data_IF_099420384859
#
_entry.id   IF_099420384859
#
_cell.length_a   1.000
_cell.length_b   1.000
_cell.length_c   1.000
_cell.angle_alpha   90.00
_cell.angle_beta   90.00
_cell.angle_gamma   90.00
#
_symmetry.space_group_name_H-M   'P 1'
#
loop_
_entity.id
_entity.type
_entity.pdbx_description
1 polymer ?
#
# COMPACT_ATOMS: atom_id res chain seq x y z
N UNK A 1 -11.24 4.03 16.36
CA UNK A 1 -9.77 3.32 16.67
C UNK A 1 -9.22 2.92 15.19
N UNK A 2 -8.46 3.74 14.80
CA UNK A 2 -7.62 3.52 13.20
C UNK A 2 -7.38 2.43 13.16
N UNK A 3 -7.95 1.93 11.77
CA UNK A 3 -7.13 0.71 11.80
C UNK A 3 -5.69 0.59 10.61
N UNK A 4 -5.10 -0.29 10.94
CA UNK A 4 -3.78 0.05 10.28
C UNK A 4 -3.46 -0.65 9.36
N UNK A 5 -3.76 -0.25 7.99
CA UNK A 5 -3.04 -1.36 6.58
C UNK A 5 -2.22 -1.36 6.20
N UNK A 6 -1.66 -2.69 5.74
CA UNK A 6 -0.64 -2.57 4.55
C UNK A 6 -1.21 -2.97 3.55
N UNK A 7 0.02 -2.86 2.51
CA UNK A 7 -0.57 -3.41 0.80
C UNK A 7 0.12 -4.26 0.51
N UNK A 8 0.12 -5.30 0.12
CA UNK A 8 0.91 -6.63 -0.69
C UNK A 8 0.53 -6.28 -2.06
N UNK A 9 1.79 -6.14 -3.06
CA UNK A 9 1.90 -5.61 -4.74
C UNK A 9 0.78 -4.65 -5.13
N UNK A 10 1.79 -3.72 -5.25
CA UNK A 10 1.34 -2.21 -5.33
C UNK A 10 1.08 -2.24 -6.90
N UNK A 11 -0.05 -3.20 -7.31
CA UNK A 11 -0.45 -3.61 -8.94
C UNK A 11 -1.67 -2.65 -8.93
N UNK A 12 -2.58 -3.11 -10.08
CA UNK A 12 -3.01 -1.60 -10.81
C UNK A 12 -4.42 -1.51 -9.29
N UNK A 13 -4.83 -3.10 -8.59
CA UNK A 13 -5.39 -2.88 -7.70
C UNK A 13 -5.22 -2.42 -6.20
N UNK A 14 -3.90 -2.77 -5.94
CA UNK A 14 -2.95 -2.30 -4.51
C UNK A 14 -3.23 -0.71 -5.10
N UNK A 15 -3.19 0.09 -6.14
CA UNK A 15 -3.06 1.19 -6.29
C UNK A 15 -4.96 1.97 -6.13
N UNK A 16 -5.57 1.33 -6.43
CA UNK A 16 -7.13 1.86 -6.42
C UNK A 16 -7.34 1.50 -5.12
N UNK A 17 -6.72 0.81 -4.07
CA UNK A 17 -7.24 0.55 -3.01
C UNK A 17 -6.92 2.24 -2.28
N UNK A 18 -5.19 2.43 -2.15
CA UNK A 18 -4.98 3.56 -1.99
C UNK A 18 -6.01 4.98 -2.17
N UNK A 19 -6.16 4.78 -3.73
CA UNK A 19 -6.48 6.21 -3.92
C UNK A 19 -8.17 5.86 -3.84
N UNK A 20 -8.64 4.79 -3.24
CA UNK A 20 -10.14 4.59 -3.15
C UNK A 20 -9.91 5.23 -1.52
N UNK A 21 -8.98 5.09 -0.94
CA UNK A 21 -9.19 6.02 0.31
C UNK A 21 -9.29 7.41 0.21
N UNK A 22 -8.49 7.73 -0.22
CA UNK A 22 -8.18 9.44 -0.31
C UNK A 22 -9.23 9.80 -1.10
N UNK A 23 -9.33 9.58 -2.59
CA UNK A 23 -10.31 10.26 -3.28
C UNK A 23 -11.64 9.85 -2.84
N UNK A 24 -12.12 9.03 -2.16
CA UNK A 24 -13.76 8.71 -1.66
C UNK A 24 -13.94 10.10 -0.71
N UNK A 25 -13.25 11.26 -0.37
CA UNK A 25 -13.54 12.19 0.29
C UNK A 25 -14.47 11.76 2.09
N UNK A 26 -14.51 10.02 2.12
CA UNK A 26 -15.02 9.30 3.45
C UNK A 26 -13.94 9.58 4.45
N UNK A 27 -14.17 10.17 5.50
CA UNK A 27 -13.38 9.93 6.98
C UNK A 27 -13.23 8.37 7.03
N UNK A 28 -12.95 7.66 6.56
CA UNK A 28 -12.24 6.01 6.77
C UNK A 28 -11.62 6.01 7.95
N UNK A 29 -11.81 5.50 9.01
CA UNK A 29 -11.14 5.42 10.07
C UNK A 29 -10.18 4.15 9.91
N UNK A 30 -9.15 4.52 8.62
CA UNK A 30 -8.47 3.48 8.50
C UNK A 30 -6.68 4.26 8.18
N UNK A 31 -5.55 3.96 8.29
CA UNK A 31 -4.13 4.26 7.65
C UNK A 31 -3.59 3.53 7.28
N UNK A 32 -3.30 3.68 5.81
CA UNK A 32 -2.15 2.68 4.94
C UNK A 32 -0.81 3.54 5.51
N UNK A 33 -0.63 2.28 6.44
CA UNK A 33 0.90 3.21 6.75
C UNK A 33 2.19 2.12 5.97
N UNK A 34 2.05 0.80 5.02
CA UNK A 34 3.08 0.43 4.21
C UNK A 34 2.31 -0.20 2.50
N UNK A 35 2.65 0.05 1.77
CA UNK A 35 3.39 -0.75 0.28
C UNK A 35 4.33 -1.63 0.59
N UNK A 36 4.11 -3.08 0.30
CA UNK A 36 5.02 -3.85 -0.63
C UNK A 36 5.04 -4.21 -2.08
N UNK A 37 6.00 -3.77 -2.53
CA UNK A 37 6.16 -4.14 -4.44
C UNK A 37 7.72 -3.74 -4.68
N UNK A 38 7.92 -4.75 -5.88
CA UNK A 38 9.38 -4.71 -6.33
C UNK A 38 9.61 -3.33 -6.99
N UNK A 39 8.84 -2.39 -7.69
CA UNK A 39 9.40 -1.21 -7.82
C UNK A 39 9.73 -0.21 -6.67
N UNK A 40 10.28 0.75 -7.15
CA UNK A 40 10.61 1.81 -6.15
C UNK A 40 10.05 2.40 -5.66
N UNK A 41 10.17 3.68 -4.73
CA UNK A 41 9.06 4.54 -4.25
C UNK A 41 8.79 5.27 -5.83
N UNK A 42 9.97 5.90 -6.39
CA UNK A 42 9.71 6.71 -7.39
C UNK A 42 8.73 6.20 -7.93
N UNK A 43 9.17 5.06 -8.77
CA UNK A 43 7.77 4.29 -9.56
C UNK A 43 6.66 4.25 -8.99
N UNK A 44 6.58 4.10 -8.04
CA UNK A 44 5.00 3.65 -7.12
C UNK A 44 4.40 4.71 -7.19
N UNK A 45 4.75 6.11 -6.87
CA UNK A 45 4.41 7.47 -6.58
C UNK A 45 4.38 7.93 -8.24
N UNK A 46 4.82 7.96 -8.91
CA UNK A 46 4.42 8.35 -10.38
C UNK A 46 3.10 7.32 -11.10
N UNK A 47 3.50 6.35 -10.27
CA UNK A 47 1.82 5.10 -11.06
C UNK A 47 0.73 5.67 -10.15
N UNK A 48 1.33 5.93 -8.88
CA UNK A 48 0.11 6.39 -8.44
C UNK A 48 -0.65 7.90 -8.33
N UNK A 49 0.13 9.21 -9.00
CA UNK A 49 -0.02 10.40 -9.62
C UNK A 49 -0.78 10.03 -10.57
N UNK A 50 -0.62 8.88 -12.05
CA UNK A 50 -1.06 8.99 -13.14
C UNK A 50 -1.80 7.17 -13.60
N UNK A 51 -2.71 7.44 -13.52
CA UNK A 51 -3.71 6.51 -14.22
C UNK A 51 -4.37 6.62 -15.65
N UNK A 52 -4.35 5.88 -16.18
CA UNK A 52 -4.63 5.91 -17.63
C UNK A 52 -6.43 5.61 -17.67
N UNK A 53 -6.79 4.62 -16.90
CA UNK A 53 -8.38 4.15 -16.55
C UNK A 53 -8.79 5.71 -15.76
N UNK A 54 -8.15 6.23 -14.76
CA UNK A 54 -8.67 6.70 -13.72
C UNK A 54 -8.45 7.97 -13.19
N UNK A 55 -7.38 8.30 -14.18
CA UNK A 55 -6.83 9.78 -14.38
C UNK A 55 -5.97 9.96 -13.53
N UNK A 56 -5.69 11.59 -13.25
CA UNK A 56 -4.64 12.20 -12.11
C UNK A 56 -5.44 12.12 -11.00
N UNK A 57 -4.49 11.48 -9.99
CA UNK A 57 -4.60 11.48 -8.45
C UNK A 57 -5.02 13.16 -7.97
N UNK A 58 -5.93 13.27 -7.04
CA UNK A 58 -6.19 14.86 -7.01
C UNK A 58 -5.69 14.60 -5.58
N UNK A 59 -4.49 14.27 -5.24
CA UNK A 59 -3.30 14.88 -3.80
C UNK A 59 -2.01 15.17 -4.58
N UNK A 60 -1.48 15.16 -3.38
CA UNK A 60 -0.28 15.45 -3.16
C UNK A 60 0.69 13.65 -3.29
N UNK A 61 1.59 13.67 -3.58
CA UNK A 61 2.45 12.43 -3.86
C UNK A 61 3.55 12.41 -4.24
N UNK A 62 4.69 12.46 -2.88
CA UNK A 62 6.24 13.19 -2.92
C UNK A 62 6.66 11.99 -2.28
N UNK A 63 8.22 11.80 -2.14
CA UNK A 63 9.59 10.75 -2.26
C UNK A 63 9.88 11.23 -1.50
N UNK A 64 10.06 10.58 0.09
CA UNK A 64 11.39 10.66 0.77
C UNK A 64 11.59 9.65 1.68
N UNK A 65 12.95 9.09 0.38
CA UNK A 65 13.82 7.93 0.78
C UNK A 65 12.90 6.84 0.09
N UNK A 66 12.39 5.65 0.97
CA UNK A 66 12.17 4.95 0.90
C UNK A 66 10.44 4.91 1.08
N UNK A 67 10.01 5.87 1.11
CA UNK A 67 8.36 6.36 1.92
C UNK A 67 8.16 6.84 0.29
N UNK A 68 6.67 6.92 0.46
CA UNK A 68 5.86 7.61 -0.48
C UNK A 68 4.80 8.72 0.88
N UNK A 69 5.19 10.13 0.60
CA UNK A 69 4.37 10.90 1.48
C UNK A 69 2.67 11.40 0.40
N UNK A 70 2.14 10.87 0.76
CA UNK A 70 0.37 10.92 0.01
C UNK A 70 -0.57 12.44 1.00
N UNK A 71 -0.88 13.15 0.41
CA UNK A 71 -1.71 14.26 1.47
C UNK A 71 -1.16 14.40 2.68
N UNK A 72 0.49 14.48 2.62
CA UNK A 72 1.34 14.50 3.80
C UNK A 72 1.60 13.66 5.00
N UNK A 73 0.65 12.16 4.41
CA UNK A 73 0.79 10.99 5.40
C UNK A 73 2.22 10.25 4.77
N UNK A 74 2.84 9.44 5.51
CA UNK A 74 3.95 8.78 5.50
C UNK A 74 3.76 6.92 5.33
N UNK A 75 3.72 6.62 3.97
CA UNK A 75 3.60 5.76 3.98
C UNK A 75 4.97 4.56 3.39
N UNK A 76 5.34 3.50 4.23
CA UNK A 76 6.49 3.17 4.01
C UNK A 76 6.50 2.17 2.33
N UNK A 77 7.55 2.56 1.68
CA UNK A 77 7.57 1.45 0.05
C UNK A 77 8.78 0.13 0.85
N UNK A 78 8.16 -1.07 0.20
CA UNK A 78 9.05 -2.42 1.14
C UNK A 78 9.11 -3.21 -0.30
N UNK A 79 10.27 -3.78 -0.14
CA UNK A 79 10.08 -4.48 -1.40
C UNK A 79 10.95 -6.13 -1.22
N UNK A 80 9.94 -6.70 0.04
CA UNK A 80 10.17 -8.10 -0.12
C UNK A 80 9.42 -9.18 -0.59
N UNK A 81 9.86 -10.14 -1.20
CA UNK A 81 9.58 -11.87 -1.46
C UNK A 81 8.44 -12.09 -1.14
N UNK A 82 9.07 -12.78 0.33
CA UNK A 82 8.21 -13.78 1.24
C UNK A 82 7.67 -12.94 2.09
N UNK A 83 6.31 -13.01 2.36
CA UNK A 83 5.49 -12.26 3.18
C UNK A 83 5.59 -12.58 4.24
N UNK A 84 5.94 -13.27 5.01
CA UNK A 84 6.52 -13.67 6.41
C UNK A 84 7.81 -13.30 6.73
N UNK A 85 8.50 -12.23 6.16
CA UNK A 85 9.20 -11.56 6.14
C UNK A 85 9.25 -9.95 5.86
N UNK A 86 7.65 -9.65 6.18
CA UNK A 86 7.72 -8.25 6.20
C UNK A 86 7.08 -7.99 7.49
N UNK A 87 7.67 -6.59 8.04
CA UNK A 87 8.11 -6.19 9.60
C UNK A 87 6.39 -5.36 9.07
N UNK A 88 5.11 -6.48 9.39
CA UNK A 88 3.73 -5.97 9.93
C UNK A 88 3.26 -5.42 11.52
N UNK A 89 4.30 -6.52 11.96
CA UNK A 89 4.01 -6.08 13.48
C UNK A 89 4.89 -5.03 14.20
N UNK A 90 6.24 -4.79 13.08
CA UNK A 90 6.72 -3.83 14.00
C UNK A 90 6.53 -2.44 13.12
N UNK A 91 5.79 -2.63 12.33
CA UNK A 91 5.33 -1.60 11.72
C UNK A 91 3.57 -0.89 11.94
N UNK A 92 2.83 -2.12 13.30
CA UNK A 92 1.74 -1.98 13.44
C UNK A 92 0.36 -2.34 12.56
N UNK A 93 0.70 -2.52 11.42
CA UNK A 93 -0.41 -3.45 10.62
C UNK A 93 -1.18 -4.01 11.46
N UNK A 94 -2.16 -3.82 11.43
CA UNK A 94 -4.03 -4.52 11.26
C UNK A 94 -4.09 -5.60 10.06
N UNK A 95 -4.40 -5.18 9.38
CA UNK A 95 -5.15 -5.89 8.30
C UNK A 95 -4.33 -5.57 6.96
N UNK A 96 -3.75 -6.87 6.26
CA UNK A 96 -3.29 -6.88 5.43
C UNK A 96 -3.74 -7.33 4.01
N UNK A 97 -3.73 -6.31 2.75
CA UNK A 97 -4.78 -6.27 1.47
C UNK A 97 -3.60 -6.90 1.00
N UNK A 98 -3.86 -8.50 0.48
CA UNK A 98 -3.04 -8.96 -0.28
C UNK A 98 -3.76 -8.31 -1.98
N UNK A 99 -2.36 -8.21 -2.92
CA UNK A 99 -3.34 -7.72 -4.30
C UNK A 99 -2.48 -8.27 -4.83
N UNK A 100 -1.20 -8.96 -4.80
CA UNK A 100 -0.28 -9.58 -5.73
C UNK A 100 -0.85 -10.58 -6.81
N UNK A 101 -1.75 -11.45 -6.62
CA UNK A 101 -2.08 -12.85 -6.89
C UNK A 101 -1.64 -13.75 -6.84
N UNK A 102 -0.56 -13.89 -6.22
CA UNK A 102 0.14 -14.96 -5.97
C UNK A 102 -0.19 -15.29 -4.73
N UNK A 103 -0.52 -15.32 -3.52
CA UNK A 103 -0.88 -15.49 -2.30
C UNK A 103 -2.11 -15.60 -2.11
N UNK A 104 -2.64 -16.49 -2.92
CA UNK A 104 -4.36 -16.60 -3.10
C UNK A 104 -4.79 -17.76 -2.04
N UNK A 105 -4.48 -19.12 -1.48
CA UNK A 105 -4.81 -19.84 -0.33
C UNK A 105 -4.29 -19.19 0.92
N UNK A 106 -5.16 -20.15 1.86
CA UNK A 106 -5.59 -19.75 3.22
C UNK A 106 -3.66 -19.66 3.80
N UNK A 107 -3.02 -21.08 3.37
CA UNK A 107 -1.92 -21.07 3.72
C UNK A 107 -0.72 -19.88 3.18
N UNK A 108 -1.24 -19.55 1.88
CA UNK A 108 -0.36 -18.74 1.38
C UNK A 108 -0.52 -17.31 1.96
N UNK A 109 -1.59 -16.46 1.99
CA UNK A 109 -1.58 -15.91 2.67
C UNK A 109 -1.55 -15.49 4.53
N UNK A 110 -1.62 -16.58 4.54
CA UNK A 110 -1.20 -17.06 6.24
C UNK A 110 0.33 -16.42 6.77
N UNK A 111 1.04 -16.37 5.79
CA UNK A 111 2.46 -15.97 5.85
C UNK A 111 2.60 -14.52 6.30
N UNK A 112 1.50 -13.63 6.06
CA UNK A 112 1.46 -12.06 6.72
C UNK A 112 1.01 -12.26 8.25
N UNK A 113 0.59 -13.14 8.74
CA UNK A 113 0.07 -13.68 10.38
C UNK A 113 1.03 -14.23 11.02
N UNK A 114 2.53 -14.56 10.55
CA UNK A 114 3.38 -15.34 10.72
C UNK A 114 4.41 -14.52 11.67
#
# INVERSE_FOLDING_TARGET
MTIRVGINGYGRIGRMVLRAHYESNKGHDIQIVAVNDLGDANTNAVLTQRDTAHGRFPGTVEVDGNNMIVNGENIGVLAERDPARLPWAEMGVDVVFECTGLFRSKEAASKHIE
#
